data_IF_017229525297
#
_entry.id   IF_017229525297
#
_cell.length_a   1.000
_cell.length_b   1.000
_cell.length_c   1.000
_cell.angle_alpha   90.00
_cell.angle_beta   90.00
_cell.angle_gamma   90.00
#
_symmetry.space_group_name_H-M   'P 1'
#
loop_
_entity.id
_entity.type
_entity.pdbx_description
1 polymer ?
#
# COMPACT_ATOMS: atom_id res chain seq x y z
N UNK A 1 -17.12 12.29 -9.38
CA UNK A 1 -16.44 10.80 -10.30
C UNK A 1 -15.42 11.72 -9.99
N UNK A 2 -14.38 10.85 -9.71
CA UNK A 2 -12.38 10.33 -9.47
C UNK A 2 -11.73 11.82 -9.56
N UNK A 3 -12.02 13.37 -9.88
CA UNK A 3 -11.26 14.13 -9.39
C UNK A 3 -11.36 14.73 -8.16
N UNK A 4 -12.18 14.20 -7.40
CA UNK A 4 -11.88 14.80 -6.16
C UNK A 4 -10.76 13.69 -5.26
N UNK A 5 -10.60 12.78 -5.92
CA UNK A 5 -9.10 11.81 -5.71
C UNK A 5 -8.33 11.83 -6.42
N UNK A 6 -7.75 12.53 -7.53
CA UNK A 6 -7.07 12.16 -8.38
C UNK A 6 -6.86 13.68 -8.52
N UNK A 7 -5.54 14.26 -8.82
CA UNK A 7 -5.01 16.02 -8.75
C UNK A 7 -4.46 15.87 -10.30
N UNK A 8 -4.59 17.22 -10.64
CA UNK A 8 -4.19 17.31 -12.53
C UNK A 8 -2.38 16.87 -12.70
N UNK A 9 -1.98 16.77 -11.15
CA UNK A 9 -0.48 16.51 -11.66
C UNK A 9 0.08 15.02 -11.10
N UNK A 10 0.55 14.72 -12.25
CA UNK A 10 0.71 13.07 -12.28
C UNK A 10 1.99 12.45 -11.31
N UNK A 11 2.71 13.49 -10.82
CA UNK A 11 3.84 13.53 -10.13
C UNK A 11 3.15 13.37 -8.64
N UNK A 12 2.48 14.31 -8.21
CA UNK A 12 1.29 14.85 -7.06
C UNK A 12 0.95 13.50 -6.82
N UNK A 13 -0.15 12.44 -7.92
CA UNK A 13 -0.37 11.38 -7.70
C UNK A 13 -0.02 10.13 -7.81
N UNK A 14 1.22 10.12 -8.03
CA UNK A 14 2.59 8.84 -7.60
C UNK A 14 2.45 9.28 -6.01
N UNK A 15 2.86 10.24 -5.59
CA UNK A 15 3.90 10.38 -4.39
C UNK A 15 2.21 10.42 -3.20
N UNK A 16 1.06 10.51 -3.65
CA UNK A 16 0.12 10.07 -3.20
C UNK A 16 -0.09 8.68 -3.19
N UNK A 17 0.20 7.81 -4.17
CA UNK A 17 -0.15 6.66 -4.23
C UNK A 17 1.05 6.06 -3.54
N UNK A 18 2.33 6.17 -3.90
CA UNK A 18 3.10 5.97 -2.78
C UNK A 18 2.59 5.68 -1.51
N UNK A 19 2.59 6.90 -0.83
CA UNK A 19 2.08 6.94 0.63
C UNK A 19 1.07 6.00 1.32
N UNK A 20 -0.02 5.99 0.10
CA UNK A 20 -1.45 5.21 -0.03
C UNK A 20 -0.49 3.80 0.33
N UNK A 21 0.20 3.11 -0.96
CA UNK A 21 0.55 1.78 -0.61
C UNK A 21 1.75 1.49 0.78
N UNK A 22 2.36 2.44 1.40
CA UNK A 22 2.82 2.47 2.21
C UNK A 22 2.06 2.22 3.68
N UNK A 23 1.25 3.27 3.66
CA UNK A 23 0.23 3.02 4.94
C UNK A 23 -0.63 1.85 5.21
N UNK A 24 -1.08 1.08 3.72
CA UNK A 24 -1.78 0.16 3.53
C UNK A 24 -0.80 -1.01 4.29
N UNK A 25 0.16 -1.24 3.77
CA UNK A 25 1.54 -2.29 4.16
C UNK A 25 1.40 -2.57 5.27
N UNK A 26 1.75 -1.16 6.44
CA UNK A 26 1.77 -0.97 7.70
C UNK A 26 0.69 -1.47 8.30
N UNK A 27 -0.84 -0.65 7.85
CA UNK A 27 -2.00 -1.34 8.42
C UNK A 27 -2.29 -2.96 8.56
N UNK A 28 -1.80 -2.98 7.62
CA UNK A 28 -2.43 -5.08 7.43
C UNK A 28 -1.30 -5.71 7.73
N UNK A 29 -0.25 -5.35 7.64
CA UNK A 29 1.30 -6.11 8.98
C UNK A 29 0.78 -6.22 10.49
N UNK A 30 -0.01 -5.24 11.10
CA UNK A 30 0.23 -4.67 12.02
C UNK A 30 -1.42 -5.55 12.30
N UNK A 31 -2.48 -6.10 11.61
CA UNK A 31 -3.16 -6.58 11.49
C UNK A 31 -3.38 -7.48 11.28
N UNK A 32 -2.54 -8.46 10.80
CA UNK A 32 -1.92 -9.95 10.88
C UNK A 32 -1.67 -10.42 11.83
N UNK A 33 -0.30 -9.18 12.55
CA UNK A 33 0.01 -9.81 13.16
C UNK A 33 -0.85 -10.04 15.03
N UNK A 34 -1.92 -8.85 14.65
CA UNK A 34 -3.09 -9.35 15.65
C UNK A 34 -3.94 -10.11 15.52
N UNK A 35 -4.27 -10.52 14.55
CA UNK A 35 -5.39 -12.08 13.87
C UNK A 35 -4.37 -13.01 14.55
N UNK A 36 -2.78 -12.99 14.33
CA UNK A 36 -1.70 -14.34 14.36
C UNK A 36 -2.01 -14.23 16.64
N UNK A 37 -2.10 -13.66 17.14
CA UNK A 37 -1.62 -13.35 18.40
C UNK A 37 -3.66 -13.34 19.12
N UNK A 38 -4.39 -13.11 18.52
CA UNK A 38 -5.86 -14.04 18.44
C UNK A 38 -6.13 -15.46 18.01
N UNK A 39 -4.92 -16.18 17.79
CA UNK A 39 -5.04 -17.67 16.86
C UNK A 39 -6.58 -17.83 15.51
N UNK A 40 -6.53 -16.39 14.96
CA UNK A 40 -7.13 -16.23 13.68
C UNK A 40 -5.99 -16.76 12.27
N UNK A 41 -5.64 -17.64 12.47
CA UNK A 41 -4.72 -18.30 11.40
C UNK A 41 -5.28 -17.45 9.47
N UNK A 42 -6.28 -18.06 9.43
CA UNK A 42 -6.89 -17.53 8.22
C UNK A 42 -6.91 -16.36 7.68
N UNK A 43 -6.96 -15.45 8.94
CA UNK A 43 -7.25 -14.14 8.71
C UNK A 43 -5.57 -13.70 8.40
N UNK A 44 -4.92 -13.80 9.63
CA UNK A 44 -3.63 -13.73 9.59
C UNK A 44 -2.88 -13.76 8.33
N UNK A 45 -2.80 -15.16 7.60
CA UNK A 45 -2.48 -15.96 6.42
C UNK A 45 -2.85 -14.89 5.19
N UNK A 46 -3.98 -14.43 4.88
CA UNK A 46 -4.51 -13.69 4.29
C UNK A 46 -4.25 -12.45 4.53
N UNK A 47 -4.21 -11.57 5.55
CA UNK A 47 -4.10 -10.12 5.53
C UNK A 47 -2.24 -10.38 5.26
N UNK A 48 -1.60 -11.31 5.49
CA UNK A 48 -0.16 -10.90 5.17
C UNK A 48 0.64 -11.04 4.51
N UNK A 49 -0.49 -12.05 3.02
CA UNK A 49 -0.13 -12.17 1.56
C UNK A 49 -0.44 -10.93 1.39
N UNK A 50 -1.96 -9.63 1.35
CA UNK A 50 -2.36 -8.75 0.73
C UNK A 50 -1.05 -7.61 1.65
N UNK A 51 -0.32 -7.51 2.66
CA UNK A 51 0.44 -6.54 3.15
C UNK A 51 1.91 -6.70 1.77
N UNK A 52 1.98 -7.96 1.54
CA UNK A 52 3.29 -7.89 0.83
C UNK A 52 2.82 -7.88 -0.69
N UNK A 53 1.48 -7.69 -0.70
CA UNK A 53 0.87 -7.16 -2.31
C UNK A 53 1.18 -5.38 -2.63
N UNK A 54 0.79 -5.08 -1.05
CA UNK A 54 1.04 -3.28 -1.14
C UNK A 54 2.47 -2.93 -1.29
N UNK A 55 3.28 -4.09 -0.78
CA UNK A 55 4.03 -3.94 -0.76
C UNK A 55 5.37 -3.49 -1.83
N UNK A 56 5.02 -4.76 -3.05
CA UNK A 56 5.33 -4.62 -4.22
C UNK A 56 4.78 -3.26 -4.92
N UNK A 57 2.94 -3.14 -4.73
CA UNK A 57 2.40 -1.63 -5.21
C UNK A 57 3.31 -0.87 -5.27
N UNK A 58 3.60 -0.72 -4.10
CA UNK A 58 4.32 0.50 -3.10
C UNK A 58 5.90 0.70 -3.97
N UNK A 59 6.57 -0.20 -3.92
CA UNK A 59 7.49 -0.17 -5.10
C UNK A 59 7.44 -0.17 -6.12
N UNK A 60 6.70 -0.10 -7.08
CA UNK A 60 6.52 0.33 -8.40
C UNK A 60 5.81 1.41 -8.38
N UNK A 61 5.30 1.84 -7.48
CA UNK A 61 4.69 3.62 -7.67
C UNK A 61 6.18 4.23 -7.33
N UNK A 62 6.88 4.24 -6.14
CA UNK A 62 8.16 4.34 -5.89
C UNK A 62 9.12 4.29 -7.20
N UNK A 63 8.81 3.76 -8.03
CA UNK A 63 10.16 3.42 -8.94
C UNK A 63 9.57 4.23 -10.48
N UNK A 64 8.29 4.15 -10.46
CA UNK A 64 7.75 5.21 -11.59
C UNK A 64 7.92 6.42 -10.88
N UNK A 65 7.19 7.37 -9.79
CA UNK A 65 8.29 8.27 -9.77
C UNK A 65 9.39 8.69 -9.24
N UNK A 66 10.09 7.94 -8.95
CA UNK A 66 11.35 8.01 -9.86
C UNK A 66 12.19 8.30 -10.72
N UNK A 67 11.31 7.42 -11.60
CA UNK A 67 12.34 7.15 -13.30
C UNK A 67 12.07 8.30 -14.04
N UNK A 68 10.42 8.98 -13.16
CA UNK A 68 9.85 10.21 -14.19
C UNK A 68 10.29 11.60 -13.28
N UNK A 69 10.57 11.60 -12.42
CA UNK A 69 10.29 13.19 -11.11
C UNK A 69 11.16 13.26 -10.39
N UNK A 70 12.35 12.04 -10.20
CA UNK A 70 13.41 12.05 -9.33
C UNK A 70 14.31 12.03 -9.52
#
# INVERSE_FOLDING_TARGET
LLGEVVTSSTKKNLEMRVAAENGATAGKFDLAKRAKALNLDAIHDTVHEMAKDEARHGKAFEGLLKRYFG
#
